data_IF_526713107850
#
_entry.id   IF_526713107850
#
_cell.length_a   1.000
_cell.length_b   1.000
_cell.length_c   1.000
_cell.angle_alpha   90.00
_cell.angle_beta   90.00
_cell.angle_gamma   90.00
#
_symmetry.space_group_name_H-M   'P 1'
#
loop_
_entity.id
_entity.type
_entity.pdbx_description
1 polymer ?
#
# COMPACT_ATOMS: atom_id res chain seq x y z
N UNK A 1 -74.31 -15.17 -35.32
CA UNK A 1 -73.58 -13.61 -34.92
C UNK A 1 -73.07 -13.86 -33.26
N UNK A 2 -71.49 -14.20 -33.08
CA UNK A 2 -70.58 -13.95 -32.38
C UNK A 2 -70.82 -13.21 -31.30
N UNK A 3 -71.09 -12.83 -30.18
CA UNK A 3 -71.42 -11.87 -28.95
C UNK A 3 -70.00 -11.38 -28.86
N UNK A 4 -69.55 -9.90 -29.24
CA UNK A 4 -68.99 -8.77 -29.12
C UNK A 4 -68.49 -8.77 -27.33
N UNK A 5 -69.00 -9.37 -26.59
CA UNK A 5 -68.87 -8.86 -25.28
C UNK A 5 -67.33 -9.67 -24.18
N UNK A 6 -67.23 -10.76 -25.27
CA UNK A 6 -66.31 -11.53 -24.78
C UNK A 6 -64.79 -11.07 -25.06
N UNK A 7 -64.83 -9.97 -26.22
CA UNK A 7 -63.08 -9.56 -25.89
C UNK A 7 -62.79 -8.38 -25.40
N UNK A 8 -63.69 -8.16 -24.42
CA UNK A 8 -62.97 -6.81 -23.34
C UNK A 8 -62.01 -7.09 -22.24
N UNK A 9 -62.51 -8.39 -21.82
CA UNK A 9 -61.78 -8.97 -20.42
C UNK A 9 -60.48 -9.52 -21.24
N UNK A 10 -59.80 -9.54 -22.21
CA UNK A 10 -58.42 -10.70 -22.28
C UNK A 10 -57.37 -9.50 -22.55
N UNK A 11 -57.92 -8.00 -22.57
CA UNK A 11 -56.66 -7.49 -23.21
C UNK A 11 -55.95 -6.54 -21.89
N UNK A 12 -56.31 -6.86 -20.44
CA UNK A 12 -55.60 -6.29 -19.66
C UNK A 12 -54.28 -7.34 -18.81
N UNK A 13 -54.95 -8.71 -19.19
CA UNK A 13 -54.24 -9.74 -19.40
C UNK A 13 -52.68 -9.91 -19.57
N UNK A 14 -52.56 -9.27 -21.16
CA UNK A 14 -51.49 -9.08 -21.54
C UNK A 14 -50.50 -8.33 -21.14
N UNK A 15 -51.27 -6.82 -20.88
CA UNK A 15 -50.70 -6.05 -20.65
C UNK A 15 -49.64 -6.12 -19.44
N UNK A 16 -50.05 -6.61 -18.31
CA UNK A 16 -49.75 -6.89 -17.19
C UNK A 16 -48.13 -7.22 -16.95
N UNK A 17 -48.28 -8.44 -18.21
CA UNK A 17 -47.02 -9.48 -17.79
C UNK A 17 -45.84 -8.76 -19.29
N UNK A 18 -46.13 -7.94 -19.82
CA UNK A 18 -45.16 -6.85 -20.51
C UNK A 18 -44.40 -5.39 -19.78
N UNK A 19 -45.20 -5.34 -18.92
CA UNK A 19 -44.58 -4.33 -18.08
C UNK A 19 -43.46 -5.00 -16.51
N UNK A 20 -43.60 -6.23 -16.65
CA UNK A 20 -42.43 -7.02 -15.77
C UNK A 20 -41.41 -7.38 -16.20
N UNK A 21 -41.66 -7.54 -17.54
CA UNK A 21 -40.11 -8.04 -18.38
C UNK A 21 -39.02 -6.87 -18.67
N UNK A 22 -39.58 -6.09 -18.89
CA UNK A 22 -38.97 -4.30 -19.17
C UNK A 22 -37.81 -3.91 -18.01
N UNK A 23 -37.76 -4.48 -16.63
CA UNK A 23 -37.68 -3.91 -15.30
C UNK A 23 -35.97 -4.64 -15.24
N UNK A 24 -36.23 -6.21 -15.70
CA UNK A 24 -35.13 -6.79 -15.35
C UNK A 24 -33.54 -7.14 -16.11
N UNK A 25 -33.75 -5.94 -17.21
CA UNK A 25 -32.23 -5.27 -17.53
C UNK A 25 -31.34 -4.29 -17.65
N UNK A 26 -32.10 -3.91 -16.42
CA UNK A 26 -30.86 -2.56 -15.73
C UNK A 26 -29.92 -2.84 -14.52
N UNK A 27 -29.65 -4.11 -14.12
CA UNK A 27 -29.18 -4.55 -13.25
C UNK A 27 -27.87 -4.92 -13.25
N UNK A 28 -27.14 -4.79 -14.38
CA UNK A 28 -25.80 -5.16 -14.88
C UNK A 28 -24.79 -3.99 -14.87
N UNK A 29 -24.85 -3.17 -13.68
CA UNK A 29 -23.51 -2.27 -13.43
C UNK A 29 -22.48 -3.18 -13.48
N UNK A 30 -21.24 -3.30 -14.16
CA UNK A 30 -19.95 -3.72 -13.08
C UNK A 30 -19.29 -2.99 -12.09
N UNK A 31 -19.69 -3.57 -11.40
CA UNK A 31 -19.15 -3.23 -9.85
C UNK A 31 -17.58 -3.53 -10.01
N UNK A 32 -17.39 -2.41 -10.41
CA UNK A 32 -15.91 -1.88 -10.15
C UNK A 32 -15.30 -1.81 -8.40
N UNK A 33 -15.14 -2.89 -8.17
CA UNK A 33 -14.78 -3.39 -6.40
C UNK A 33 -13.67 -1.88 -6.87
N UNK A 34 -14.00 -0.73 -5.62
CA UNK A 34 -12.89 -0.06 -5.70
C UNK A 34 -11.72 -0.70 -4.49
N UNK A 35 -10.51 -0.52 -5.45
CA UNK A 35 -9.73 -1.47 -5.05
C UNK A 35 -9.13 0.31 -4.76
N UNK A 36 -9.51 0.44 -3.41
CA UNK A 36 -9.13 1.48 -2.63
C UNK A 36 -7.54 1.41 -2.16
N UNK A 37 -7.16 2.41 -1.94
CA UNK A 37 -5.56 2.83 -1.89
C UNK A 37 -5.49 2.17 -0.94
N UNK A 38 -4.08 1.44 -0.96
CA UNK A 38 -3.60 0.24 -0.24
C UNK A 38 -3.27 1.00 0.79
N UNK A 39 -3.22 1.25 1.95
CA UNK A 39 -2.77 1.62 3.85
C UNK A 39 -1.20 0.77 3.47
N UNK A 40 -0.17 1.62 3.78
CA UNK A 40 0.87 0.88 3.80
C UNK A 40 1.95 1.61 5.05
N UNK A 41 2.40 0.51 5.87
CA UNK A 41 3.29 1.29 7.08
C UNK A 41 4.43 2.13 6.79
N UNK A 42 4.37 3.19 7.30
CA UNK A 42 5.63 4.02 7.30
C UNK A 42 7.15 3.43 7.05
N UNK A 43 7.45 1.97 7.72
CA UNK A 43 8.35 0.97 7.72
C UNK A 43 8.50 0.73 6.44
N UNK A 44 7.71 0.78 5.75
CA UNK A 44 7.42 0.19 4.07
C UNK A 44 8.69 0.64 3.45
N UNK A 45 9.32 -0.39 2.52
CA UNK A 45 10.25 -0.13 1.74
C UNK A 45 9.75 -0.62 0.57
N UNK A 46 10.74 0.22 -0.40
CA UNK A 46 10.00 -0.22 -1.72
C UNK A 46 11.78 -1.47 -2.32
N UNK A 47 10.99 -2.18 -3.35
CA UNK A 47 12.39 -2.66 -3.72
C UNK A 47 12.32 -3.37 -4.98
N UNK A 48 12.98 -3.87 -5.86
CA UNK A 48 12.72 -5.23 -7.07
C UNK A 48 12.97 -7.16 -6.04
N UNK A 49 12.12 -8.00 -6.14
CA UNK A 49 12.16 -9.01 -5.94
C UNK A 49 12.06 -9.98 -6.84
N UNK A 50 13.52 -10.71 -7.06
CA UNK A 50 13.36 -11.57 -7.87
C UNK A 50 13.14 -13.23 -7.02
N UNK A 51 12.21 -14.29 -7.35
CA UNK A 51 11.98 -15.28 -6.57
C UNK A 51 12.63 -16.60 -7.16
N UNK A 52 13.92 -17.03 -6.51
CA UNK A 52 14.80 -17.96 -7.08
C UNK A 52 14.23 -19.29 -6.51
N UNK A 53 14.18 -19.38 -5.90
CA UNK A 53 13.87 -20.61 -4.95
C UNK A 53 13.29 -20.50 -3.66
N UNK A 54 11.69 -20.64 -3.43
CA UNK A 54 11.37 -20.13 -2.26
C UNK A 54 12.10 -21.34 -0.96
N UNK A 55 12.37 -21.13 0.44
CA UNK A 55 12.36 -19.50 1.19
C UNK A 55 13.48 -18.60 0.31
N UNK A 56 14.55 -18.82 -0.34
CA UNK A 56 15.47 -17.88 -0.65
C UNK A 56 15.25 -16.81 -1.94
N UNK A 57 15.12 -15.98 -1.61
CA UNK A 57 14.84 -14.77 -3.02
C UNK A 57 16.40 -13.97 -3.08
N UNK A 58 15.96 -13.23 -4.48
CA UNK A 58 16.81 -11.79 -4.01
C UNK A 58 16.14 -10.62 -4.06
N UNK A 59 16.39 -9.66 -3.36
CA UNK A 59 15.88 -8.35 -2.87
C UNK A 59 17.01 -7.37 -3.16
N UNK A 60 16.73 -6.42 -4.26
CA UNK A 60 17.56 -5.77 -5.02
C UNK A 60 18.86 -6.15 -5.28
N UNK A 61 19.32 -7.48 -6.08
CA UNK A 61 20.05 -8.04 -6.55
C UNK A 61 21.20 -8.85 -5.44
N UNK A 62 20.25 -8.05 -3.85
CA UNK A 62 20.95 -9.76 -3.11
C UNK A 62 20.38 -10.54 -2.63
N UNK A 63 21.05 -11.76 -2.25
CA UNK A 63 20.25 -12.66 -1.87
C UNK A 63 20.32 -12.68 -0.12
N UNK A 64 18.39 -12.66 0.11
CA UNK A 64 18.21 -13.15 1.47
C UNK A 64 16.94 -14.17 1.37
N UNK A 65 16.36 -14.10 2.00
CA UNK A 65 15.53 -15.36 2.91
C UNK A 65 14.02 -14.43 3.15
N UNK A 66 13.38 -15.20 2.56
CA UNK A 66 11.39 -14.96 3.28
C UNK A 66 11.47 -15.38 4.77
N UNK A 67 10.74 -14.50 5.53
CA UNK A 67 10.50 -14.73 7.11
C UNK A 67 9.84 -16.24 6.86
N UNK A 68 9.45 -16.67 7.85
CA UNK A 68 8.19 -17.95 8.10
C UNK A 68 7.31 -17.55 8.65
N UNK A 69 6.77 -16.15 8.53
CA UNK A 69 5.62 -16.00 8.30
C UNK A 69 5.21 -15.23 7.09
N UNK A 70 6.34 -15.03 6.12
CA UNK A 70 5.79 -13.79 5.44
C UNK A 70 4.57 -13.91 4.18
N UNK A 71 3.71 -12.88 3.83
CA UNK A 71 3.35 -12.97 3.22
C UNK A 71 2.97 -12.14 1.68
N UNK A 72 2.96 -12.66 0.53
CA UNK A 72 2.35 -12.58 -0.46
C UNK A 72 1.31 -12.00 -1.43
N UNK A 73 1.25 -10.35 -1.27
CA UNK A 73 0.16 -9.51 -1.73
C UNK A 73 0.13 -9.50 -3.26
N UNK A 74 -0.69 -9.97 -4.13
CA UNK A 74 -0.97 -9.55 -5.23
C UNK A 74 -1.20 -8.32 -5.50
N UNK A 75 -1.63 -7.81 -7.06
CA UNK A 75 -2.28 -6.32 -7.31
C UNK A 75 -3.76 -5.89 -6.84
N UNK A 76 -4.21 -6.92 -6.45
CA UNK A 76 -6.14 -7.45 -5.69
C UNK A 76 -5.67 -7.31 -4.33
N UNK A 77 -4.70 -6.89 -3.93
CA UNK A 77 -4.30 -7.36 -2.39
C UNK A 77 -4.88 -8.65 -1.43
N UNK A 78 -4.54 -9.46 -2.44
CA UNK A 78 -5.04 -11.38 -2.17
C UNK A 78 -3.57 -11.69 -1.71
N UNK A 79 -3.44 -12.49 -1.05
CA UNK A 79 -2.46 -13.82 -0.66
C UNK A 79 -2.30 -14.31 -2.05
N UNK A 80 -0.88 -14.64 -2.06
CA UNK A 80 -0.51 -15.52 -3.64
C UNK A 80 0.70 -16.27 -3.19
N UNK A 81 0.78 -17.55 -3.86
CA UNK A 81 1.94 -18.06 -3.16
C UNK A 81 3.26 -17.90 -4.55
N UNK A 82 4.04 -17.81 -3.69
CA UNK A 82 5.37 -17.04 -3.86
C UNK A 82 6.02 -17.93 -5.18
N UNK A 83 5.85 -19.19 -5.23
CA UNK A 83 6.05 -19.98 -6.02
C UNK A 83 5.81 -19.80 -7.80
N UNK A 84 4.70 -19.13 -8.03
CA UNK A 84 3.87 -18.95 -9.08
C UNK A 84 5.15 -18.05 -9.79
N UNK A 85 5.58 -17.44 -8.87
CA UNK A 85 6.62 -15.96 -9.49
C UNK A 85 7.64 -16.57 -9.31
N UNK A 86 8.27 -17.67 -9.35
CA UNK A 86 9.69 -18.17 -9.59
C UNK A 86 10.19 -17.50 -10.82
N UNK A 87 11.80 -17.18 -10.78
CA UNK A 87 12.40 -17.09 -11.65
C UNK A 87 11.63 -14.92 -12.29
N UNK A 88 10.92 -14.39 -11.80
CA UNK A 88 9.92 -12.90 -12.39
C UNK A 88 10.79 -12.38 -11.21
N UNK A 89 11.18 -10.93 -11.76
CA UNK A 89 11.61 -10.07 -11.25
C UNK A 89 9.96 -8.39 -11.05
N UNK A 90 10.28 -8.89 -9.65
CA UNK A 90 9.03 -7.94 -9.66
C UNK A 90 9.09 -6.79 -8.93
N UNK A 91 8.31 -5.33 -8.80
CA UNK A 91 8.55 -4.81 -8.44
C UNK A 91 7.61 -4.59 -7.05
N UNK A 92 8.30 -4.58 -5.53
CA UNK A 92 7.31 -4.68 -4.59
C UNK A 92 7.51 -3.61 -3.63
N UNK A 93 6.45 -3.19 -2.69
CA UNK A 93 6.77 -3.01 -1.24
C UNK A 93 6.78 -3.87 -0.07
N UNK A 94 8.17 -4.04 0.72
CA UNK A 94 7.90 -4.95 1.70
C UNK A 94 8.63 -4.22 3.23
N UNK A 95 8.11 -5.10 4.17
CA UNK A 95 8.95 -5.42 5.28
C UNK A 95 10.11 -5.60 5.45
N UNK A 96 10.44 -5.42 6.56
CA UNK A 96 11.83 -6.49 6.93
C UNK A 96 11.41 -7.02 8.22
N UNK A 97 11.74 -7.70 8.60
CA UNK A 97 11.64 -8.26 9.77
C UNK A 97 13.18 -7.93 10.95
N UNK A 98 12.90 -8.21 11.98
CA UNK A 98 13.88 -8.31 12.74
C UNK A 98 15.13 -8.86 12.88
N UNK A 99 15.23 -10.55 12.15
CA UNK A 99 16.40 -10.70 11.74
C UNK A 99 16.95 -9.99 10.67
N UNK A 100 16.10 -9.08 9.71
CA UNK A 100 16.63 -8.77 8.17
C UNK A 100 16.16 -9.96 7.45
N UNK A 101 14.80 -10.38 7.16
CA UNK A 101 14.64 -11.39 6.61
C UNK A 101 13.16 -10.37 6.02
N UNK A 102 12.63 -11.27 4.70
CA UNK A 102 11.44 -10.51 4.06
C UNK A 102 10.25 -10.96 4.69
N UNK A 103 9.77 -9.92 4.87
CA UNK A 103 7.92 -10.27 5.47
C UNK A 103 7.13 -10.12 4.85
N UNK A 104 6.44 -9.50 4.87
CA UNK A 104 4.97 -9.14 4.47
C UNK A 104 5.17 -8.17 3.12
N UNK A 105 5.22 -8.38 1.69
CA UNK A 105 5.36 -8.08 0.46
C UNK A 105 4.27 -7.76 -0.72
N UNK A 106 3.98 -6.40 -1.12
CA UNK A 106 2.73 -6.48 -1.78
C UNK A 106 3.60 -5.84 -3.14
N UNK A 107 2.95 -6.59 -4.46
CA UNK A 107 2.97 -7.08 -5.80
C UNK A 107 2.22 -5.17 -5.91
N UNK A 108 3.46 -4.42 -6.58
CA UNK A 108 3.01 -2.89 -6.89
C UNK A 108 2.15 -3.24 -8.20
N UNK A 109 1.18 -2.90 -8.65
CA UNK A 109 0.32 -2.22 -9.84
C UNK A 109 1.40 -0.90 -10.58
N UNK A 110 0.88 -0.40 -11.51
CA UNK A 110 1.70 0.18 -12.34
C UNK A 110 1.27 1.40 -11.73
N UNK A 111 0.35 2.12 -11.66
CA UNK A 111 -0.30 3.22 -10.17
C UNK A 111 0.32 3.63 -9.40
N UNK A 112 0.80 2.48 -8.64
CA UNK A 112 1.11 2.21 -7.60
C UNK A 112 2.89 2.57 -7.34
N UNK A 113 3.62 1.84 -8.17
CA UNK A 113 5.14 2.39 -8.70
C UNK A 113 5.25 4.16 -8.94
N UNK A 114 4.14 4.55 -9.48
CA UNK A 114 4.39 5.90 -9.69
C UNK A 114 3.94 6.54 -8.38
N UNK A 115 3.56 6.02 -7.47
CA UNK A 115 3.45 6.95 -6.34
C UNK A 115 4.62 6.99 -5.19
N UNK A 116 4.97 7.69 -4.27
CA UNK A 116 6.04 7.29 -3.12
C UNK A 116 5.40 6.90 -2.09
N UNK A 117 6.42 6.45 -2.14
CA UNK A 117 6.35 5.19 -0.62
C UNK A 117 6.15 5.80 0.64
N UNK A 118 5.55 5.58 1.94
CA UNK A 118 4.99 6.40 3.05
C UNK A 118 6.27 6.56 4.04
N UNK A 119 7.63 5.73 3.51
CA UNK A 119 8.53 5.32 4.38
C UNK A 119 10.08 6.30 3.70
N UNK A 120 9.90 6.46 2.29
CA UNK A 120 10.55 7.22 1.48
C UNK A 120 10.21 8.67 2.14
N UNK A 121 8.75 8.83 2.09
CA UNK A 121 7.98 10.08 2.43
C UNK A 121 7.95 11.04 3.61
N UNK A 122 8.66 9.98 4.42
CA UNK A 122 9.15 9.86 5.93
C UNK A 122 10.48 10.21 5.80
N UNK A 123 11.26 9.87 5.13
CA UNK A 123 12.99 10.09 5.32
C UNK A 123 13.02 11.54 4.17
N UNK A 124 12.27 11.69 3.67
CA UNK A 124 12.39 13.36 2.67
C UNK A 124 11.48 14.30 4.46
N UNK A 125 11.19 14.03 4.78
CA UNK A 125 10.15 14.99 6.26
C UNK A 125 11.77 14.91 7.06
N UNK A 126 11.78 13.69 7.60
CA UNK A 126 13.17 13.57 8.27
C UNK A 126 14.10 14.45 7.93
N UNK A 127 14.73 14.29 6.81
CA UNK A 127 15.67 14.91 6.63
C UNK A 127 15.33 16.52 5.81
N UNK A 128 14.31 17.23 5.77
CA UNK A 128 14.35 18.62 5.93
C UNK A 128 13.97 18.98 6.79
N UNK A 129 13.42 18.97 7.68
CA UNK A 129 13.31 18.78 9.37
C UNK A 129 14.95 18.80 9.87
N UNK A 130 15.86 17.84 10.20
CA UNK A 130 17.21 17.68 10.26
C UNK A 130 17.82 19.00 10.18
N UNK A 131 17.52 19.30 8.79
CA UNK A 131 18.07 20.76 8.07
C UNK A 131 17.37 22.21 9.18
N UNK A 132 16.22 21.64 10.24
CA UNK A 132 15.76 22.99 10.61
C UNK A 132 16.07 22.77 12.37
N UNK A 133 17.01 22.16 12.84
CA UNK A 133 17.61 22.17 14.13
C UNK A 133 18.31 23.03 14.12
N UNK A 134 18.12 24.71 14.50
CA UNK A 134 18.95 25.15 14.80
C UNK A 134 19.50 24.87 16.21
N UNK A 135 20.70 25.02 16.22
CA UNK A 135 21.69 24.42 17.57
C UNK A 135 21.38 25.72 18.46
N UNK A 136 20.73 25.51 19.49
CA UNK A 136 20.62 27.02 20.29
C UNK A 136 21.68 26.01 21.48
N UNK A 137 22.60 26.10 20.91
CA UNK A 137 23.69 25.87 22.00
C UNK A 137 24.75 27.27 22.46
N UNK A 138 24.89 28.13 23.74
CA UNK A 138 25.98 28.97 24.07
C UNK A 138 26.82 29.81 22.73
N UNK A 139 26.15 30.79 22.35
CA UNK A 139 27.49 31.50 21.61
C UNK A 139 28.65 31.53 21.87
N UNK A 140 29.52 30.88 21.37
CA UNK A 140 30.63 31.19 22.40
C UNK A 140 31.19 32.62 21.96
N UNK A 141 31.13 33.65 22.89
CA UNK A 141 31.78 35.03 22.63
C UNK A 141 33.51 34.69 22.50
N UNK A 142 33.95 35.29 21.27
CA UNK A 142 35.66 35.10 21.07
C UNK A 142 36.27 36.56 21.91
N UNK A 143 36.65 36.37 22.83
CA UNK A 143 37.30 37.26 23.64
C UNK A 143 37.72 37.29 25.66
N UNK A 144 37.21 35.91 25.63
CA UNK A 144 37.36 35.91 27.23
C UNK A 144 38.65 34.67 27.62
N UNK A 145 40.03 35.57 27.97
CA UNK A 145 40.87 33.98 28.21
C UNK A 145 40.58 33.14 29.03
N UNK A 146 40.91 31.95 28.85
CA UNK A 146 40.88 30.34 28.80
C UNK A 146 41.34 30.52 30.73
N UNK A 147 41.55 31.51 31.68
CA UNK A 147 42.07 31.12 32.74
C UNK A 147 40.42 31.36 33.89
N UNK A 148 39.26 31.74 33.27
CA UNK A 148 38.02 31.57 33.94
C UNK A 148 37.04 30.53 33.45
N UNK A 149 37.28 29.74 32.96
CA UNK A 149 36.47 28.53 32.77
C UNK A 149 36.43 27.29 34.10
N UNK A 150 37.58 27.46 34.72
CA UNK A 150 37.76 26.31 35.61
C UNK A 150 36.87 26.88 36.91
N UNK A 151 36.01 27.65 37.20
CA UNK A 151 35.33 27.89 38.63
C UNK A 151 33.50 27.75 38.47
N UNK A 152 33.99 26.25 38.23
CA UNK A 152 32.41 25.80 38.21
C UNK A 152 32.37 25.61 40.45
N UNK A 153 32.55 26.77 40.83
CA UNK A 153 32.64 26.36 42.32
C UNK A 153 31.34 25.84 43.03
N UNK A 154 31.74 24.21 43.17
CA UNK A 154 31.04 23.52 44.12
C UNK A 154 30.86 24.05 45.57
N UNK A 155 29.15 25.00 45.57
CA UNK A 155 28.92 25.23 46.87
C UNK A 155 27.67 24.08 47.26
N UNK A 156 27.70 23.44 48.48
CA UNK A 156 26.90 22.21 49.51
C UNK A 156 25.69 22.90 49.07
#
# INVERSE_FOLDING_TARGET
MPSLWIYTMNRCQFLRCAALSALALAAALPAQAQQGRRFFNDRVERGTLEIVSPPVVKLNGKTTRLSPGSRLFNEDNRIVMATQFVGRKLKVNYLTDNMGQVGDIWILTAAEQAMVTPGEQNRMKAASQGAAVKYNGPVFQPGKPLSEQHQFKNEY
#
